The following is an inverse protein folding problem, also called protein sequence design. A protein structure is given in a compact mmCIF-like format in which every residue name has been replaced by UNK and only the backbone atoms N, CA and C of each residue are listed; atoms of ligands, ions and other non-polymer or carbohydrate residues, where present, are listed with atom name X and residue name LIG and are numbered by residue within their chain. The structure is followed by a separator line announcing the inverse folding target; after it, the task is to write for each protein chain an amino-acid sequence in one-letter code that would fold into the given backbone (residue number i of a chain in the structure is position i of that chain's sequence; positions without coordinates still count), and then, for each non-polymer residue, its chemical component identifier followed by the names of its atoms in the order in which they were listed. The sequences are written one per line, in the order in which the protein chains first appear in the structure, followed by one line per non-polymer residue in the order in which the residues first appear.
data_IF_942497072002
#
_entry.id   IF_942497072002
#
_cell.length_a   1.000
_cell.length_b   1.000
_cell.length_c   1.000
_cell.angle_alpha   90.00
_cell.angle_beta   90.00
_cell.angle_gamma   90.00
#
_symmetry.space_group_name_H-M   'P 1'
#
loop_
_entity.id
_entity.type
_entity.pdbx_description
1 polymer ?
#
# COMPACT_ATOMS: atom_id res chain seq x y z
N UNK A 1 -4.56 61.00 -34.54
CA UNK A 1 -5.28 60.65 -33.59
C UNK A 1 -5.43 59.52 -33.19
N UNK A 2 -5.85 59.51 -31.72
CA UNK A 2 -5.95 58.66 -30.45
C UNK A 2 -5.81 56.92 -30.98
N UNK A 3 -4.56 56.85 -29.87
CA UNK A 3 -4.77 54.96 -29.75
C UNK A 3 -5.76 54.73 -28.59
N UNK A 4 -6.44 53.78 -28.87
CA UNK A 4 -7.40 53.31 -27.94
C UNK A 4 -6.87 51.95 -26.80
N UNK A 5 -5.70 52.92 -26.50
CA UNK A 5 -5.39 52.06 -25.28
C UNK A 5 -6.27 52.07 -24.22
N UNK A 6 -6.90 50.62 -24.44
CA UNK A 6 -8.06 49.69 -23.32
C UNK A 6 -7.53 49.88 -21.41
N UNK A 7 -7.53 50.67 -20.91
CA UNK A 7 -7.05 50.68 -19.20
C UNK A 7 -7.14 48.86 -18.84
N UNK A 8 -6.19 48.64 -17.67
CA UNK A 8 -6.43 47.63 -16.99
C UNK A 8 -7.12 47.99 -15.84
N UNK A 9 -7.90 47.29 -14.97
CA UNK A 9 -8.52 47.39 -13.25
C UNK A 9 -7.36 46.72 -13.05
N UNK A 10 -6.22 47.25 -12.12
CA UNK A 10 -5.89 46.47 -10.85
C UNK A 10 -6.74 46.31 -9.80
N UNK A 11 -7.18 45.33 -9.22
CA UNK A 11 -8.31 45.41 -8.01
C UNK A 11 -8.01 44.47 -7.35
N UNK A 12 -7.03 45.18 -6.11
CA UNK A 12 -6.59 44.79 -5.08
C UNK A 12 -7.86 44.80 -3.99
N UNK A 13 -8.61 44.27 -3.58
CA UNK A 13 -9.73 44.11 -2.50
C UNK A 13 -10.15 42.53 -2.05
N UNK A 14 -9.44 41.99 -0.86
CA UNK A 14 -9.72 40.80 -0.01
C UNK A 14 -11.13 40.73 0.26
N UNK A 15 -12.41 40.22 -0.11
CA UNK A 15 -13.10 39.65 0.87
C UNK A 15 -12.57 38.52 1.90
N UNK A 16 -12.77 39.06 2.74
CA UNK A 16 -12.70 38.68 4.35
C UNK A 16 -13.58 37.77 4.85
N UNK A 17 -14.41 36.70 5.37
CA UNK A 17 -15.54 35.93 5.57
C UNK A 17 -15.73 34.87 4.83
N UNK A 18 -15.84 33.55 4.89
CA UNK A 18 -16.85 32.81 6.18
C UNK A 18 -15.60 31.90 6.17
N UNK A 19 -15.27 31.12 7.36
CA UNK A 19 -15.45 29.92 7.68
C UNK A 19 -16.25 29.27 8.05
N UNK A 20 -17.01 28.80 6.62
CA UNK A 20 -18.21 28.13 6.28
C UNK A 20 -17.06 26.34 6.34
N UNK A 21 -17.68 25.80 7.59
CA UNK A 21 -17.19 23.98 7.89
C UNK A 21 -17.96 22.93 6.74
N UNK A 22 -17.07 23.22 6.10
CA UNK A 22 -16.48 21.78 5.16
C UNK A 22 -16.35 20.84 5.48
N UNK A 23 -16.90 19.95 6.01
CA UNK A 23 -16.49 18.77 6.45
C UNK A 23 -16.37 18.24 5.11
N UNK A 24 -15.09 18.52 4.74
CA UNK A 24 -14.21 17.85 3.56
C UNK A 24 -13.81 16.18 4.03
N UNK A 25 -14.99 15.80 3.59
CA UNK A 25 -15.40 14.02 3.51
C UNK A 25 -13.83 14.43 2.63
N UNK A 26 -12.66 13.76 3.00
CA UNK A 26 -11.65 13.04 2.06
C UNK A 26 -11.78 12.72 1.09
N UNK A 27 -11.66 13.28 -0.60
CA UNK A 27 -12.06 12.57 -1.30
C UNK A 27 -10.91 10.93 -1.27
N UNK A 28 -11.36 9.99 -0.79
CA UNK A 28 -11.01 8.43 -0.96
C UNK A 28 -9.25 8.95 -1.52
N UNK A 29 -8.36 8.50 -1.10
CA UNK A 29 -7.10 8.79 -1.22
C UNK A 29 -6.97 8.28 -2.86
N UNK A 30 -6.08 9.28 -3.53
CA UNK A 30 -6.18 8.48 -4.69
C UNK A 30 -5.73 6.51 -4.96
N UNK A 31 -5.76 5.97 -5.69
CA UNK A 31 -5.33 4.18 -6.04
C UNK A 31 -4.05 4.63 -5.96
N UNK A 32 -3.05 3.90 -4.78
CA UNK A 32 -1.60 4.06 -4.76
C UNK A 32 -1.02 3.67 -5.61
N UNK A 33 -0.16 4.51 -6.32
CA UNK A 33 0.59 4.22 -7.57
C UNK A 33 1.09 2.88 -7.77
N UNK A 34 0.76 2.04 -8.50
CA UNK A 34 0.60 0.23 -9.01
C UNK A 34 1.65 0.15 -7.90
N UNK A 35 1.46 -0.47 -6.66
CA UNK A 35 2.86 -1.00 -5.66
C UNK A 35 3.66 -2.00 -6.79
N UNK A 36 4.63 -1.82 -5.91
CA UNK A 36 5.75 -2.51 -6.80
C UNK A 36 6.04 -3.66 -5.51
N UNK A 37 7.23 -4.15 -6.15
CA UNK A 37 7.44 -5.39 -5.50
C UNK A 37 7.88 -5.24 -4.20
N UNK A 38 9.07 -4.30 -4.05
CA UNK A 38 8.74 -3.77 -2.89
C UNK A 38 8.15 -3.19 -1.59
N UNK A 39 6.73 -2.50 -1.98
CA UNK A 39 6.12 -1.81 -1.04
C UNK A 39 5.17 -2.79 -0.94
N UNK A 40 4.50 -3.80 -2.02
CA UNK A 40 4.14 -5.13 -1.40
C UNK A 40 4.64 -6.09 -0.18
N UNK A 41 5.94 -6.31 -0.45
CA UNK A 41 6.83 -6.66 0.60
C UNK A 41 6.86 -6.25 1.52
N UNK A 42 6.92 -4.83 2.27
CA UNK A 42 6.90 -4.23 2.74
C UNK A 42 5.53 -3.99 3.98
N UNK A 43 4.53 -3.82 2.79
CA UNK A 43 3.15 -3.90 3.69
C UNK A 43 2.39 -5.25 4.09
N UNK A 44 3.16 -6.61 3.52
CA UNK A 44 2.83 -7.48 3.86
C UNK A 44 3.49 -7.72 5.23
N UNK A 45 5.29 -7.49 5.05
CA UNK A 45 5.90 -7.32 6.30
C UNK A 45 5.57 -6.83 7.64
N UNK A 46 5.06 -5.81 7.54
CA UNK A 46 4.33 -4.76 8.57
C UNK A 46 3.17 -5.62 8.61
N UNK A 47 2.30 -6.20 8.08
CA UNK A 47 1.01 -6.77 8.36
C UNK A 47 1.16 -8.21 9.26
N UNK A 48 2.08 -8.92 8.89
CA UNK A 48 2.79 -9.90 9.68
C UNK A 48 3.43 -9.82 10.99
N UNK A 49 4.06 -8.65 11.19
CA UNK A 49 4.43 -8.11 12.87
C UNK A 49 3.74 -7.37 13.31
N UNK A 50 2.32 -6.94 12.77
CA UNK A 50 1.37 -6.39 13.49
C UNK A 50 0.67 -7.46 14.08
N UNK A 51 0.64 -8.72 13.11
CA UNK A 51 -0.86 -9.59 13.61
C UNK A 51 0.78 -10.93 14.88
N UNK A 52 1.93 -9.98 14.87
CA UNK A 52 2.54 -11.34 15.76
C UNK A 52 3.73 -12.08 15.35
N UNK A 53 3.66 -11.91 13.88
CA UNK A 53 4.53 -13.06 13.52
C UNK A 53 6.17 -12.38 14.26
N UNK A 54 6.78 -13.56 15.01
CA UNK A 54 8.32 -13.21 15.08
C UNK A 54 9.45 -12.87 14.40
N UNK A 55 9.16 -14.04 13.37
CA UNK A 55 10.67 -14.78 12.83
C UNK A 55 9.87 -14.59 11.14
N UNK A 56 10.13 -13.18 10.84
CA UNK A 56 9.85 -12.49 9.70
C UNK A 56 11.04 -12.18 8.73
N UNK A 57 11.45 -12.45 7.59
CA UNK A 57 12.91 -11.58 6.86
C UNK A 57 12.12 -11.72 5.34
N UNK A 58 12.84 -10.17 5.05
CA UNK A 58 12.37 -9.68 3.99
C UNK A 58 13.47 -9.43 3.24
N UNK A 59 13.48 -9.27 1.62
CA UNK A 59 14.58 -9.19 0.61
C UNK A 59 14.14 -8.91 -0.42
N UNK A 60 14.30 -7.57 -1.18
CA UNK A 60 14.01 -6.45 -2.01
C UNK A 60 14.98 -6.73 -3.20
N UNK A 61 14.28 -6.93 -4.29
CA UNK A 61 15.25 -6.86 -5.90
C UNK A 61 14.30 -5.80 -6.77
N UNK A 62 15.01 -5.70 -7.53
CA UNK A 62 14.54 -4.69 -8.53
C UNK A 62 12.86 -5.28 -9.37
N UNK A 63 12.65 -6.02 -9.06
CA UNK A 63 11.10 -7.31 -10.33
C UNK A 63 10.39 -7.82 -9.03
N UNK A 64 11.60 -8.24 -8.05
CA UNK A 64 10.87 -9.25 -6.86
C UNK A 64 10.64 -8.98 -5.73
N UNK A 65 10.22 -9.14 -4.56
CA UNK A 65 10.66 -9.08 -3.38
C UNK A 65 10.22 -9.92 -2.71
N UNK A 66 10.76 -10.88 -1.46
CA UNK A 66 10.37 -11.75 -1.27
C UNK A 66 9.95 -11.93 0.58
N UNK A 67 9.28 -12.43 1.24
CA UNK A 67 9.05 -12.46 2.58
C UNK A 67 9.06 -13.97 3.01
N UNK A 68 9.19 -13.96 3.97
CA UNK A 68 9.92 -15.53 4.50
C UNK A 68 9.90 -15.44 6.04
N UNK A 69 8.74 -16.75 6.66
CA UNK A 69 8.57 -16.84 7.58
C UNK A 69 8.97 -18.52 7.98
N UNK A 70 8.45 -18.59 9.20
CA UNK A 70 8.85 -20.64 9.09
C UNK A 70 7.95 -21.06 8.41
N UNK A 71 8.03 -21.89 7.82
CA UNK A 71 7.12 -22.74 6.88
C UNK A 71 6.44 -22.11 5.85
N UNK A 72 6.68 -21.07 5.35
CA UNK A 72 6.31 -19.89 3.98
C UNK A 72 7.30 -19.57 3.87
N UNK A 73 7.66 -19.37 2.44
CA UNK A 73 8.56 -18.15 1.60
C UNK A 73 7.78 -17.71 0.60
N UNK A 74 6.73 -16.16 0.51
CA UNK A 74 5.90 -15.45 -0.14
C UNK A 74 6.84 -14.46 -1.08
N UNK A 75 6.50 -14.69 -2.45
CA UNK A 75 7.45 -13.59 -3.15
C UNK A 75 6.28 -12.89 -3.94
N UNK A 76 6.47 -12.01 -3.81
CA UNK A 76 6.07 -10.55 -4.26
C UNK A 76 6.52 -10.38 -6.00
N UNK A 77 5.35 -10.34 -6.58
CA UNK A 77 5.93 -9.52 -8.10
C UNK A 77 4.61 -9.01 -8.90
N UNK A 78 5.02 -8.03 -9.24
CA UNK A 78 4.01 -7.23 -10.24
C UNK A 78 2.60 -7.17 -9.26
N UNK A 79 2.40 -6.73 -7.97
CA UNK A 79 1.34 -6.86 -7.24
C UNK A 79 0.82 -8.02 -6.95
N UNK A 80 1.17 -9.44 -6.92
CA UNK A 80 0.71 -10.30 -6.91
C UNK A 80 1.61 -11.03 -5.44
N UNK A 81 1.12 -11.93 -4.85
CA UNK A 81 1.69 -12.51 -3.37
C UNK A 81 1.41 -13.78 -4.12
N UNK A 82 2.70 -15.13 -3.88
CA UNK A 82 2.71 -16.29 -4.29
C UNK A 82 3.66 -17.13 -3.36
N UNK A 83 2.70 -18.37 -2.63
CA UNK A 83 4.19 -19.29 -2.18
C UNK A 83 3.05 -20.46 -2.27
N UNK A 84 3.86 -21.61 -1.61
CA UNK A 84 3.56 -22.56 -1.81
C UNK A 84 2.91 -23.26 0.02
N UNK A 85 1.76 -23.60 -0.19
CA UNK A 85 1.84 -24.58 1.33
C UNK A 85 2.34 -25.64 1.47
N UNK A 86 2.25 -25.92 2.82
CA UNK A 86 3.11 -27.43 3.24
C UNK A 86 2.46 -28.20 2.90
N UNK A 87 1.30 -28.40 1.94
CA UNK A 87 0.89 -29.91 1.15
C UNK A 87 0.94 -29.62 -0.01
N UNK A 88 2.47 -28.46 -0.69
CA UNK A 88 2.17 -28.25 -1.85
C UNK A 88 1.75 -27.54 -2.61
N UNK A 89 0.40 -27.38 -2.22
CA UNK A 89 -0.77 -26.29 -3.29
C UNK A 89 -0.38 -25.33 -3.19
N UNK A 90 0.30 -24.76 -4.82
CA UNK A 90 0.44 -23.14 -4.94
C UNK A 90 -0.58 -21.97 -4.70
N UNK A 91 -0.32 -21.01 -4.29
CA UNK A 91 -1.49 -19.88 -3.48
C UNK A 91 -0.79 -18.63 -3.94
N UNK A 92 -1.53 -18.22 -5.14
CA UNK A 92 -2.00 -16.53 -5.53
C UNK A 92 -3.13 -16.14 -5.39
N UNK A 93 -2.11 -14.71 -4.72
CA UNK A 93 -3.24 -13.57 -4.04
C UNK A 93 -2.59 -12.25 -4.74
N UNK A 94 -3.86 -11.53 -5.20
CA UNK A 94 -3.47 -9.83 -5.46
C UNK A 94 -2.63 -9.09 -4.01
N UNK A 95 -2.28 -8.30 -4.33
CA UNK A 95 -2.00 -7.62 -3.29
C UNK A 95 -2.86 -6.77 -2.27
N UNK A 96 -4.10 -6.59 -2.92
CA UNK A 96 -4.94 -6.24 -2.30
C UNK A 96 -5.66 -6.70 -1.13
N UNK A 97 -5.07 -7.71 -1.13
CA UNK A 97 -5.79 -9.29 -0.41
C UNK A 97 -4.27 -9.46 0.93
N UNK A 98 -3.70 -8.12 0.75
CA UNK A 98 -2.74 -8.59 2.32
C UNK A 98 -3.67 -9.32 3.42
N UNK A 99 -4.39 -8.63 4.23
CA UNK A 99 -4.91 -9.25 5.29
C UNK A 99 -5.28 -10.71 4.96
N UNK A 100 -5.71 -11.29 3.08
CA UNK A 100 -6.46 -12.82 3.76
C UNK A 100 -4.92 -13.41 3.58
N UNK A 101 -3.52 -13.30 2.97
CA UNK A 101 -2.76 -13.24 2.77
C UNK A 101 -1.77 -13.55 4.58
N UNK A 102 -2.09 -12.90 5.16
CA UNK A 102 -1.60 -13.02 7.02
C UNK A 102 -2.28 -13.72 7.36
N UNK A 103 -3.69 -14.03 7.41
CA UNK A 103 -3.94 -15.11 7.50
C UNK A 103 -3.63 -16.21 7.23
N UNK A 104 -3.93 -16.99 6.15
CA UNK A 104 -3.04 -18.06 5.52
C UNK A 104 -1.46 -18.52 5.74
N UNK A 105 -0.97 -17.43 6.11
CA UNK A 105 0.35 -17.57 6.24
C UNK A 105 0.53 -17.91 7.83
N UNK A 106 -0.01 -17.32 8.88
CA UNK A 106 -0.30 -17.45 10.12
C UNK A 106 -0.62 -18.76 10.49
N UNK A 107 -1.99 -19.01 9.96
CA UNK A 107 -2.43 -20.97 10.23
C UNK A 107 -1.31 -21.70 9.38
N UNK A 108 -0.68 -21.39 8.33
CA UNK A 108 0.46 -22.49 7.86
C UNK A 108 1.67 -22.48 8.39
N UNK A 109 2.30 -21.39 9.46
CA UNK A 109 3.14 -21.25 10.24
C UNK A 109 2.88 -22.46 11.69
N UNK A 110 1.85 -22.46 11.71
CA UNK A 110 1.39 -23.64 13.18
C UNK A 110 2.19 -22.65 14.19
N UNK A 111 1.45 -23.04 15.78
CA UNK A 111 2.86 -22.71 16.81
C UNK A 111 3.77 -23.11 16.26
N UNK A 112 4.95 -21.78 15.94
CA UNK A 112 6.07 -21.92 16.47
C UNK A 112 6.74 -22.12 17.47
N UNK A 113 7.16 -23.39 17.72
CA UNK A 113 7.26 -23.49 19.55
C UNK A 113 7.99 -22.66 19.98
N UNK A 114 7.87 -22.30 21.09
CA UNK A 114 8.19 -21.25 21.90
C UNK A 114 9.34 -21.16 21.92
#
# INVERSE_FOLDING_TARGET
MALLLRPRPRGDAKPRRRFGRYVQAAAPPPPPPSQGPAETAQALFAALRRAGAVRVYGAVHATVAVVSLPGATVWCRAGELSWTERGGAAVRLGSADIDRAVRLLLGAAGPSVA
#
